data_IF_204066054100
#
_entry.id   IF_204066054100
#
_cell.length_a   1.000
_cell.length_b   1.000
_cell.length_c   1.000
_cell.angle_alpha   90.00
_cell.angle_beta   90.00
_cell.angle_gamma   90.00
#
_symmetry.space_group_name_H-M   'P 1'
#
loop_
_entity.id
_entity.type
_entity.pdbx_description
1 polymer ?
#
# COMPACT_ATOMS: atom_id res chain seq x y z
N UNK A 1 14.63 6.94 18.24
CA UNK A 1 13.84 5.73 17.13
C UNK A 1 12.90 7.32 16.27
N UNK A 2 13.05 6.84 14.83
CA UNK A 2 12.33 7.92 13.89
C UNK A 2 11.09 7.57 13.64
N UNK A 3 10.18 8.11 13.27
CA UNK A 3 8.65 8.32 12.66
C UNK A 3 8.58 8.51 11.46
N UNK A 4 7.90 7.73 10.90
CA UNK A 4 7.45 8.11 9.45
C UNK A 4 6.10 8.66 9.45
N UNK A 5 5.74 9.90 8.83
CA UNK A 5 4.55 10.57 8.67
C UNK A 5 4.32 10.16 7.00
N UNK A 6 3.31 9.48 6.76
CA UNK A 6 2.67 9.32 5.24
C UNK A 6 2.25 10.73 4.93
N UNK A 7 2.48 11.60 4.52
CA UNK A 7 1.60 12.64 3.43
C UNK A 7 1.01 12.76 1.92
N UNK A 8 0.34 13.68 1.68
CA UNK A 8 -0.19 13.17 0.34
C UNK A 8 0.78 13.23 -0.61
N UNK A 9 2.06 13.94 -0.70
CA UNK A 9 2.96 13.86 -1.73
C UNK A 9 3.79 12.39 -2.02
N UNK A 10 3.53 11.69 -0.98
CA UNK A 10 4.15 10.74 -0.83
C UNK A 10 3.33 9.71 -1.84
N UNK A 11 1.96 10.07 -2.17
CA UNK A 11 0.74 9.05 -2.77
C UNK A 11 1.14 9.27 -4.33
N UNK A 12 2.43 9.67 -4.94
CA UNK A 12 2.89 9.91 -6.10
C UNK A 12 3.77 8.87 -6.71
N UNK A 13 3.46 7.73 -7.37
CA UNK A 13 3.85 6.53 -8.12
C UNK A 13 5.03 6.66 -9.22
N UNK A 14 4.80 8.06 -9.65
CA UNK A 14 5.16 7.83 -11.04
C UNK A 14 6.69 7.53 -11.45
N UNK A 15 7.54 8.08 -10.37
CA UNK A 15 9.17 7.90 -10.53
C UNK A 15 8.99 6.00 -10.13
N UNK A 16 8.19 4.67 -9.77
CA UNK A 16 8.39 3.86 -9.36
C UNK A 16 8.73 2.76 -10.66
N UNK A 17 9.92 2.81 -10.39
CA UNK A 17 10.95 1.49 -11.59
C UNK A 17 10.28 0.34 -11.56
N UNK A 18 9.87 -0.29 -10.45
CA UNK A 18 9.59 -1.52 -9.70
C UNK A 18 8.89 -1.97 -8.63
N UNK A 19 8.01 -2.44 -8.47
CA UNK A 19 7.07 -2.90 -7.63
C UNK A 19 7.92 -4.36 -7.09
N UNK A 20 7.82 -3.83 -5.34
CA UNK A 20 8.80 -4.98 -4.09
C UNK A 20 7.48 -5.77 -3.80
N UNK A 21 7.72 -6.28 -2.63
CA UNK A 21 6.87 -6.83 -1.51
C UNK A 21 7.04 -6.24 -0.40
N UNK A 22 5.50 -6.52 0.06
CA UNK A 22 6.00 -5.86 1.16
C UNK A 22 5.03 -7.27 2.19
N UNK A 23 5.66 -7.08 3.43
CA UNK A 23 5.14 -8.49 4.08
C UNK A 23 4.92 -8.26 5.51
N UNK A 24 4.00 -9.17 5.80
CA UNK A 24 3.54 -8.18 7.24
C UNK A 24 3.46 -9.55 8.32
N UNK A 25 4.10 -9.35 9.34
CA UNK A 25 4.16 -10.41 10.26
C UNK A 25 3.73 -9.82 11.79
N UNK A 26 2.95 -10.83 12.11
CA UNK A 26 2.76 -10.67 13.58
C UNK A 26 3.99 -11.12 14.46
N UNK A 27 4.07 -10.64 15.38
CA UNK A 27 5.40 -10.67 16.33
C UNK A 27 4.24 -10.77 17.45
N UNK A 28 5.29 -11.33 18.55
CA UNK A 28 4.69 -11.81 19.99
C UNK A 28 4.57 -10.43 20.86
N UNK A 29 3.38 -10.29 21.61
CA UNK A 29 2.35 -9.71 22.32
C UNK A 29 1.17 -8.83 21.01
N UNK A 30 1.14 -9.06 20.01
CA UNK A 30 0.04 -8.48 19.52
C UNK A 30 0.57 -7.04 18.43
N UNK A 31 2.00 -7.36 18.33
CA UNK A 31 2.89 -5.89 17.73
C UNK A 31 2.76 -6.54 15.97
N UNK A 32 2.69 -5.57 15.33
CA UNK A 32 3.20 -6.41 13.85
C UNK A 32 4.21 -5.73 13.34
N UNK A 33 5.66 -6.53 12.61
CA UNK A 33 6.35 -6.08 11.77
C UNK A 33 6.19 -6.22 10.14
N UNK A 34 6.26 -5.23 9.78
CA UNK A 34 5.74 -4.80 8.49
C UNK A 34 7.75 -4.99 7.43
N UNK A 35 8.08 -5.74 6.52
CA UNK A 35 9.36 -5.71 5.85
C UNK A 35 8.68 -4.85 5.03
N UNK A 36 9.28 -4.15 3.84
CA UNK A 36 9.38 -3.76 2.95
C UNK A 36 10.89 -3.65 2.04
N UNK A 37 10.56 -4.38 1.08
CA UNK A 37 11.77 -4.76 0.44
C UNK A 37 11.47 -4.85 -1.39
N UNK A 38 12.16 -4.30 -2.14
CA UNK A 38 12.52 -4.58 -3.61
C UNK A 38 11.63 -3.58 -4.27
N UNK A 39 10.92 -2.71 -3.71
CA UNK A 39 10.49 -1.58 -4.50
C UNK A 39 12.02 -0.56 -4.99
N UNK A 40 11.37 0.13 -6.24
CA UNK A 40 12.44 0.72 -6.47
C UNK A 40 12.10 2.59 -7.40
N UNK A 41 12.43 3.44 -6.74
CA UNK A 41 11.78 4.33 -6.93
C UNK A 41 13.12 5.22 -7.62
N UNK A 42 12.73 5.80 -8.79
CA UNK A 42 14.25 7.08 -9.18
C UNK A 42 14.01 8.36 -8.78
N UNK A 43 13.16 8.98 -8.23
CA UNK A 43 13.46 10.48 -6.96
C UNK A 43 13.69 10.58 -6.23
N UNK A 44 13.46 9.12 -5.57
CA UNK A 44 13.71 8.61 -3.74
C UNK A 44 15.15 8.68 -3.17
N UNK A 45 15.84 9.63 -2.54
CA UNK A 45 17.43 9.52 -2.15
C UNK A 45 17.36 8.66 -1.23
N UNK A 46 16.29 8.31 -0.13
CA UNK A 46 16.36 7.88 1.26
C UNK A 46 15.86 6.32 1.39
N UNK A 47 16.41 5.62 2.10
CA UNK A 47 15.41 4.39 3.02
C UNK A 47 14.21 4.63 3.22
N UNK A 48 13.76 5.70 4.31
CA UNK A 48 13.19 6.22 4.94
C UNK A 48 11.86 6.48 3.73
N UNK A 49 11.86 7.46 2.90
CA UNK A 49 11.31 7.67 1.70
C UNK A 49 10.91 6.66 0.75
N UNK A 50 11.62 5.59 0.62
CA UNK A 50 11.50 4.67 -0.03
C UNK A 50 10.21 3.52 1.15
N UNK A 51 10.49 3.47 1.99
CA UNK A 51 9.29 3.24 2.90
C UNK A 51 7.91 3.84 2.76
N UNK A 52 8.47 4.89 2.86
CA UNK A 52 7.12 5.41 2.90
C UNK A 52 6.32 5.40 2.09
N UNK A 53 6.71 5.65 0.94
CA UNK A 53 6.36 5.61 -0.22
C UNK A 53 5.60 3.97 -0.74
N UNK A 54 6.52 3.30 -0.57
CA UNK A 54 5.66 1.73 -0.56
C UNK A 54 4.63 1.49 0.29
N UNK A 55 4.38 2.08 1.53
CA UNK A 55 3.08 2.18 2.64
C UNK A 55 2.28 2.73 1.98
N UNK A 56 2.36 3.46 1.37
CA UNK A 56 1.44 4.73 0.19
C UNK A 56 0.72 3.59 -0.24
N UNK A 57 1.84 2.92 -1.38
CA UNK A 57 1.38 2.11 -2.19
C UNK A 57 0.21 1.04 -1.73
N UNK A 58 0.92 0.62 -0.60
CA UNK A 58 0.23 -0.65 -0.14
C UNK A 58 -1.13 -0.46 0.74
N UNK A 59 -1.56 1.08 0.99
CA UNK A 59 -2.87 1.59 1.65
C UNK A 59 -3.89 1.55 0.31
N UNK A 60 -3.59 2.34 -0.66
CA UNK A 60 -4.06 2.09 -1.93
C UNK A 60 -4.42 0.63 -2.71
N UNK A 61 -3.62 -0.02 -2.56
CA UNK A 61 -3.69 -1.49 -3.55
C UNK A 61 -4.62 -2.33 -2.05
N UNK A 62 -5.02 -2.14 -0.93
CA UNK A 62 -5.69 -2.73 -0.04
C UNK A 62 -7.19 -1.99 -0.07
N UNK A 63 -7.23 -0.78 0.01
CA UNK A 63 -8.41 -0.28 -0.37
C UNK A 63 -9.16 -0.30 -1.55
N UNK A 64 -8.19 -0.25 -2.73
CA UNK A 64 -9.09 -0.87 -3.83
C UNK A 64 -9.49 -2.17 -3.85
N UNK A 65 -8.64 -3.09 -3.14
CA UNK A 65 -9.36 -4.04 -2.83
C UNK A 65 -10.95 -4.23 -2.04
N UNK A 66 -10.52 -3.44 -1.19
CA UNK A 66 -12.04 -3.16 -0.57
C UNK A 66 -13.28 -3.26 -0.61
N UNK A 67 -12.98 -1.56 -2.05
CA UNK A 67 -13.85 -0.92 -3.13
C UNK A 67 -14.14 -2.39 -3.82
N UNK A 68 -13.58 -3.00 -4.40
CA UNK A 68 -13.58 -4.14 -5.66
C UNK A 68 -14.67 -5.21 -4.63
N UNK A 69 -14.28 -5.46 -3.33
CA UNK A 69 -14.91 -7.00 -2.63
C UNK A 69 -16.91 -6.26 -2.30
N UNK A 70 -16.67 -4.89 -1.86
CA UNK A 70 -18.04 -4.05 -1.70
C UNK A 70 -19.05 -3.71 -3.14
N UNK A 71 -18.17 -4.00 -4.21
CA UNK A 71 -18.96 -4.13 -5.35
C UNK A 71 -19.69 -4.95 -5.93
N UNK A 72 -18.65 -5.80 -5.49
CA UNK A 72 -19.12 -7.28 -6.10
C UNK A 72 -20.16 -8.14 -5.20
N UNK A 73 -20.52 -7.67 -3.91
CA UNK A 73 -21.49 -8.13 -3.16
C UNK A 73 -22.75 -7.27 -3.45
N UNK A 74 -22.43 -6.07 -4.24
CA UNK A 74 -23.93 -5.83 -4.65
C UNK A 74 -24.69 -6.66 -5.65
N UNK A 75 -25.90 -7.48 -5.18
CA UNK A 75 -26.23 -7.91 -6.18
C UNK A 75 -26.77 -7.35 -7.76
N UNK A 76 -26.43 -7.62 -8.80
CA UNK A 76 -27.12 -7.08 -9.86
C UNK A 76 -28.50 -7.03 -9.67
N UNK A 77 -29.03 -6.12 -9.51
CA UNK A 77 -30.61 -6.30 -10.07
C UNK A 77 -30.51 -6.60 -11.34
N UNK A 78 -31.29 -7.64 -12.33
CA UNK A 78 -31.20 -8.09 -13.48
C UNK A 78 -32.70 -7.31 -13.93
N UNK A 79 -32.18 -5.88 -14.57
CA UNK A 79 -33.44 -5.44 -15.12
C UNK A 79 -34.05 -6.62 -16.29
N UNK A 80 -34.85 -7.00 -15.82
CA UNK A 80 -35.91 -8.25 -16.76
C UNK A 80 -36.85 -7.20 -17.48
N UNK A 81 -36.95 -6.68 -18.33
CA UNK A 81 -37.80 -6.15 -19.17
C UNK A 81 -37.73 -6.09 -20.60
#
# INVERSE_FOLDING_TARGET
MGHITLSMDDASYASMTKIGKIEVQEIHGGDVMIVVGGFEFSDLPTCRMHTTRAMAWLRDVLDAKIKLQQLSSTPVRSAVD
#
